data_IF_060264873221
#
_entry.id   IF_060264873221
#
_cell.length_a   1.000
_cell.length_b   1.000
_cell.length_c   1.000
_cell.angle_alpha   90.00
_cell.angle_beta   90.00
_cell.angle_gamma   90.00
#
_symmetry.space_group_name_H-M   'P 1'
#
loop_
_entity.id
_entity.type
_entity.pdbx_description
1 polymer ?
#
# COMPACT_ATOMS: atom_id res chain seq x y z
N UNK A 1 -14.43 -20.49 12.84
CA UNK A 1 -15.07 -20.35 11.67
C UNK A 1 -16.46 -21.07 11.59
N UNK A 2 -17.47 -20.12 12.64
CA UNK A 2 -18.67 -20.73 12.04
C UNK A 2 -19.58 -20.98 11.19
N UNK A 3 -19.72 -21.91 10.27
CA UNK A 3 -20.86 -22.17 8.72
C UNK A 3 -21.66 -22.17 8.86
N UNK A 4 -21.95 -21.16 7.65
CA UNK A 4 -23.40 -21.22 7.39
C UNK A 4 -24.16 -22.59 6.83
N UNK A 5 -24.40 -23.57 7.49
CA UNK A 5 -25.26 -24.62 7.01
C UNK A 5 -26.48 -24.51 6.72
N UNK A 6 -26.91 -23.97 5.24
CA UNK A 6 -28.30 -23.81 5.29
C UNK A 6 -29.11 -25.64 4.75
N UNK A 7 -29.71 -25.85 5.74
CA UNK A 7 -30.74 -26.90 5.78
C UNK A 7 -30.58 -27.49 3.78
N UNK A 8 -29.90 -28.56 3.53
CA UNK A 8 -30.44 -28.85 1.80
C UNK A 8 -29.71 -28.57 0.94
N UNK A 9 -28.73 -27.28 1.83
CA UNK A 9 -28.26 -26.69 0.19
C UNK A 9 -27.04 -27.63 0.08
N UNK A 10 -26.77 -27.94 -1.36
CA UNK A 10 -25.32 -28.29 -1.68
C UNK A 10 -24.49 -27.26 -2.03
N UNK A 11 -23.31 -27.97 -0.97
CA UNK A 11 -21.83 -26.81 -0.47
C UNK A 11 -21.56 -26.64 -1.56
N UNK A 12 -22.04 -24.86 -1.73
CA UNK A 12 -20.88 -24.44 -3.07
C UNK A 12 -19.65 -24.42 -2.73
N UNK A 13 -18.82 -25.46 -4.07
CA UNK A 13 -17.33 -24.75 -4.44
C UNK A 13 -16.53 -23.05 -4.12
N UNK A 14 -15.63 -22.61 -3.52
CA UNK A 14 -16.08 -21.58 -3.45
C UNK A 14 -14.61 -21.55 -4.57
N UNK A 15 -15.58 -20.56 -5.36
CA UNK A 15 -14.91 -19.98 -7.06
C UNK A 15 -13.64 -19.84 -6.91
N UNK A 16 -13.24 -18.68 -6.03
CA UNK A 16 -12.20 -17.92 -5.26
C UNK A 16 -12.44 -17.16 -3.54
N UNK A 17 -11.19 -17.12 -3.23
CA UNK A 17 -11.16 -16.39 -2.06
C UNK A 17 -11.00 -14.83 -2.36
N UNK A 18 -11.65 -13.88 -1.33
CA UNK A 18 -11.09 -12.97 -2.00
C UNK A 18 -11.24 -11.97 -0.15
N UNK A 19 -10.57 -10.83 -0.59
CA UNK A 19 -10.75 -9.83 0.74
C UNK A 19 -11.50 -8.54 0.69
N UNK A 20 -12.31 -9.51 1.87
CA UNK A 20 -13.52 -7.90 2.10
C UNK A 20 -13.11 -6.58 2.96
N UNK A 21 -13.27 -6.06 2.52
CA UNK A 21 -13.10 -4.46 3.47
C UNK A 21 -14.55 -3.86 3.54
N UNK A 22 -15.25 -4.22 5.09
CA UNK A 22 -16.64 -3.58 5.55
C UNK A 22 -16.68 -2.71 5.72
N UNK A 23 -17.67 -1.45 5.70
CA UNK A 23 -17.58 -0.32 6.44
C UNK A 23 -19.28 -0.18 6.44
N UNK A 24 -19.48 0.64 7.53
CA UNK A 24 -20.76 0.76 8.13
C UNK A 24 -20.93 2.49 8.08
N UNK A 25 -21.94 3.14 7.97
CA UNK A 25 -22.42 4.41 7.72
C UNK A 25 -21.67 5.55 6.85
N UNK A 26 -22.13 6.54 6.48
CA UNK A 26 -22.11 7.44 5.40
C UNK A 26 -21.11 7.98 5.28
N UNK A 27 -20.10 8.06 6.07
CA UNK A 27 -18.98 8.68 6.26
C UNK A 27 -17.65 7.68 5.92
N UNK A 28 -18.32 6.67 6.43
CA UNK A 28 -16.82 5.60 6.03
C UNK A 28 -17.29 5.09 4.29
N UNK A 29 -18.22 4.81 4.16
CA UNK A 29 -18.54 4.46 2.91
C UNK A 29 -18.18 5.66 1.47
N UNK A 30 -18.33 6.73 1.98
CA UNK A 30 -17.59 7.59 0.89
C UNK A 30 -15.92 7.62 1.23
N UNK A 31 -15.81 7.33 2.07
CA UNK A 31 -14.06 7.18 1.62
C UNK A 31 -13.62 5.81 1.41
N UNK A 32 -14.67 4.91 1.65
CA UNK A 32 -14.30 3.62 0.99
C UNK A 32 -14.69 3.79 -0.97
N UNK A 33 -15.53 4.12 -1.08
CA UNK A 33 -15.60 4.89 -2.67
C UNK A 33 -14.70 5.63 -3.24
N UNK A 34 -14.27 6.78 -2.62
CA UNK A 34 -12.68 7.31 -3.07
C UNK A 34 -11.90 6.23 -3.56
N UNK A 35 -11.48 5.83 -2.27
CA UNK A 35 -10.48 4.52 -2.22
C UNK A 35 -10.72 3.04 -3.21
N UNK A 36 -11.86 3.28 -3.77
CA UNK A 36 -12.16 1.88 -4.65
C UNK A 36 -12.28 3.07 -6.11
N UNK A 37 -12.22 4.34 -5.79
CA UNK A 37 -11.97 4.93 -7.44
C UNK A 37 -10.42 5.09 -7.84
N UNK A 38 -9.76 5.04 -6.74
CA UNK A 38 -8.33 5.01 -7.00
C UNK A 38 -8.28 3.47 -7.64
N UNK A 39 -8.57 2.45 -6.95
CA UNK A 39 -8.33 1.37 -7.58
C UNK A 39 -8.63 1.34 -9.31
N UNK A 40 -10.53 1.90 -9.44
CA UNK A 40 -10.80 1.38 -10.75
C UNK A 40 -10.28 2.00 -12.01
N UNK A 41 -9.04 3.25 -11.63
CA UNK A 41 -8.74 4.36 -12.12
C UNK A 41 -7.15 4.20 -12.34
N UNK A 42 -6.73 5.06 -11.72
CA UNK A 42 -5.19 4.85 -11.24
C UNK A 42 -4.09 3.71 -11.49
N UNK A 43 -4.60 2.96 -10.27
CA UNK A 43 -4.21 1.60 -10.23
C UNK A 43 -4.60 0.55 -10.89
N UNK A 44 -5.44 0.68 -12.16
CA UNK A 44 -5.59 -0.29 -13.38
C UNK A 44 -4.80 -0.89 -13.74
N UNK A 45 -3.45 -0.51 -14.73
CA UNK A 45 -2.18 -1.38 -14.62
C UNK A 45 -1.38 -2.26 -13.49
N UNK A 46 -2.20 -1.56 -12.39
CA UNK A 46 -1.04 -2.54 -11.56
C UNK A 46 -1.44 -3.67 -10.78
N UNK A 47 -2.78 -3.61 -11.17
CA UNK A 47 -3.78 -4.69 -10.22
C UNK A 47 -2.83 -6.11 -10.86
N UNK A 48 -2.78 -7.04 -10.01
CA UNK A 48 -2.10 -8.27 -10.08
C UNK A 48 -1.14 -8.46 -9.87
N UNK A 49 0.06 -7.22 -9.84
CA UNK A 49 1.50 -7.21 -9.40
C UNK A 49 1.93 -6.53 -8.39
N UNK A 50 1.61 -4.83 -8.25
CA UNK A 50 1.60 -4.12 -7.43
C UNK A 50 0.97 -3.98 -6.45
N UNK A 51 -0.92 -4.19 -6.67
CA UNK A 51 -1.36 -3.82 -5.98
C UNK A 51 -2.31 -5.07 -5.96
N UNK A 52 -3.52 -5.59 -4.96
CA UNK A 52 -4.17 -6.34 -5.59
C UNK A 52 -5.04 -6.56 -6.42
N UNK A 53 -5.50 -7.46 -7.22
CA UNK A 53 -6.73 -7.44 -8.15
C UNK A 53 -8.34 -6.74 -7.61
N UNK A 54 -9.01 -5.46 -7.94
CA UNK A 54 -9.97 -5.08 -7.61
C UNK A 54 -11.66 -5.30 -8.63
N UNK A 55 -11.94 -6.26 -7.56
CA UNK A 55 -13.46 -6.76 -8.27
C UNK A 55 -14.50 -5.94 -8.47
N UNK A 56 -14.75 -4.70 -7.40
CA UNK A 56 -15.38 -4.09 -7.34
C UNK A 56 -15.76 -3.21 -5.48
N UNK A 57 -17.09 -2.22 -6.00
CA UNK A 57 -17.19 -1.11 -4.68
C UNK A 57 -19.11 -1.96 -4.41
N UNK A 58 -19.50 -2.85 -3.37
CA UNK A 58 -20.69 -2.61 -3.61
C UNK A 58 -21.29 -1.74 -2.32
N UNK A 59 -22.59 -1.28 -2.32
CA UNK A 59 -23.39 -0.28 -1.52
C UNK A 59 -24.80 -1.05 -1.12
N UNK A 60 -25.22 -1.37 -0.05
CA UNK A 60 -26.66 -1.07 0.32
C UNK A 60 -26.79 -1.10 1.59
N UNK A 61 -28.55 -1.21 1.48
CA UNK A 61 -29.17 -1.00 3.06
C UNK A 61 -29.54 -1.89 3.54
N UNK A 62 -28.87 -2.66 4.79
CA UNK A 62 -29.19 -3.48 5.75
C UNK A 62 -30.28 -3.24 6.87
N UNK A 63 -31.22 -3.50 7.22
CA UNK A 63 -32.17 -3.05 8.42
C UNK A 63 -32.17 -1.30 7.86
N UNK A 64 -31.80 -0.55 8.79
CA UNK A 64 -31.86 1.27 9.03
C UNK A 64 -30.57 1.19 8.53
N UNK A 65 -29.38 0.59 8.51
CA UNK A 65 -27.90 0.73 8.47
C UNK A 65 -27.41 0.94 6.69
N UNK A 66 -26.83 2.33 6.26
CA UNK A 66 -25.66 1.97 5.29
C UNK A 66 -24.73 1.04 5.31
N UNK A 67 -24.63 0.40 4.27
CA UNK A 67 -23.48 -0.35 4.63
C UNK A 67 -22.32 -0.52 3.19
N UNK A 68 -21.49 -0.11 3.29
CA UNK A 68 -20.75 -0.65 1.87
C UNK A 68 -19.45 -1.90 1.94
N UNK A 69 -18.77 -2.53 0.84
CA UNK A 69 -17.87 -2.72 0.90
C UNK A 69 -16.90 -2.63 -0.45
N UNK A 70 -15.27 -3.20 -0.17
CA UNK A 70 -14.45 -3.08 -1.14
C UNK A 70 -14.07 -4.47 -1.39
N UNK A 71 -14.45 -5.48 -2.39
CA UNK A 71 -13.54 -6.53 -2.78
C UNK A 71 -12.42 -6.61 -3.60
N UNK A 72 -11.40 -7.50 -2.63
CA UNK A 72 -10.49 -7.28 -3.70
C UNK A 72 -9.86 -8.83 -3.77
N UNK A 73 -8.78 -9.09 -4.25
CA UNK A 73 -7.83 -9.91 -4.15
C UNK A 73 -7.54 -10.61 -3.28
N UNK A 74 -7.85 -11.68 -2.59
CA UNK A 74 -7.21 -12.45 -1.71
C UNK A 74 -5.66 -12.41 -1.41
N UNK A 75 -4.76 -12.01 -1.03
CA UNK A 75 -3.48 -11.57 -0.81
C UNK A 75 -3.11 -12.61 0.58
N UNK A 76 -2.67 -13.75 0.50
CA UNK A 76 -1.54 -14.26 1.48
C UNK A 76 -0.88 -15.12 1.04
N UNK A 77 0.42 -15.19 1.97
CA UNK A 77 1.72 -16.05 1.62
C UNK A 77 2.33 -15.86 2.53
N UNK A 78 3.77 -17.10 2.36
CA UNK A 78 4.50 -16.73 3.24
C UNK A 78 5.18 -15.12 3.51
N UNK A 79 5.75 -14.96 4.93
CA UNK A 79 6.28 -13.31 4.86
C UNK A 79 7.95 -13.74 4.32
N UNK A 80 8.03 -12.50 3.59
CA UNK A 80 9.72 -12.39 3.09
C UNK A 80 10.13 -12.37 4.36
N UNK A 81 11.38 -13.37 3.77
CA UNK A 81 12.50 -13.24 5.44
C UNK A 81 13.51 -12.74 5.36
N UNK A 82 13.69 -12.60 3.37
CA UNK A 82 14.85 -11.75 3.44
C UNK A 82 14.63 -10.40 3.43
N UNK A 83 15.35 -9.47 4.07
CA UNK A 83 15.21 -8.04 4.62
C UNK A 83 15.35 -7.48 3.32
N UNK A 84 16.74 -7.75 2.52
CA UNK A 84 16.80 -6.84 1.18
C UNK A 84 15.92 -7.45 0.14
N UNK A 85 15.48 -8.69 -0.20
CA UNK A 85 14.60 -8.47 -0.97
C UNK A 85 12.97 -7.70 -0.52
N UNK A 86 12.92 -7.94 0.64
CA UNK A 86 11.75 -7.01 0.89
C UNK A 86 11.67 -5.90 0.74
N UNK A 87 12.45 -5.47 0.93
CA UNK A 87 13.05 -3.80 1.24
C UNK A 87 13.24 -3.40 -0.82
N UNK A 88 13.96 -4.35 -1.69
CA UNK A 88 13.95 -4.02 -2.68
C UNK A 88 11.86 -3.96 -3.59
N UNK A 89 11.16 -5.45 -2.90
CA UNK A 89 10.16 -5.03 -3.51
C UNK A 89 9.02 -4.25 -3.27
N UNK A 90 9.17 -3.35 -1.58
CA UNK A 90 8.69 -2.29 -1.13
C UNK A 90 9.06 -1.01 -2.11
N UNK A 91 9.94 -0.99 -2.76
CA UNK A 91 11.12 0.09 -3.82
C UNK A 91 10.50 -0.50 -4.54
N UNK A 92 10.18 -1.12 -5.57
CA UNK A 92 9.53 -1.06 -7.04
C UNK A 92 7.86 -0.81 -6.71
N UNK A 93 7.09 -1.47 -5.56
CA UNK A 93 5.87 -1.16 -5.48
C UNK A 93 5.81 0.55 -5.14
N UNK A 94 6.51 1.41 -4.51
CA UNK A 94 6.18 2.46 -4.15
C UNK A 94 6.91 2.94 -5.84
N UNK A 95 7.52 3.14 -6.51
CA UNK A 95 8.14 3.58 -7.49
C UNK A 95 7.24 3.27 -8.88
N UNK A 96 6.21 1.88 -8.68
CA UNK A 96 5.05 1.60 -9.64
C UNK A 96 4.30 2.51 -9.47
N UNK A 97 3.57 2.95 -8.18
CA UNK A 97 2.66 4.04 -7.12
C UNK A 97 2.36 4.70 -8.28
N UNK A 98 4.03 5.39 -7.46
CA UNK A 98 4.24 6.55 -7.98
C UNK A 98 4.62 7.24 -9.86
N UNK A 99 4.86 6.44 -10.53
CA UNK A 99 4.60 6.08 -11.92
C UNK A 99 3.50 6.23 -12.23
N UNK A 100 2.09 5.36 -11.12
CA UNK A 100 0.63 5.36 -12.05
C UNK A 100 0.37 6.84 -11.83
N UNK A 101 0.99 8.06 -11.01
CA UNK A 101 0.50 9.13 -10.48
C UNK A 101 -0.13 9.42 -9.83
N UNK A 102 -0.36 7.83 -8.57
CA UNK A 102 -1.04 7.78 -6.87
C UNK A 102 0.48 8.34 -6.20
N UNK A 103 -0.22 9.46 -5.09
CA UNK A 103 0.71 8.98 -3.80
C UNK A 103 -0.06 8.43 -2.64
N UNK A 104 0.43 7.61 -1.69
CA UNK A 104 -0.24 6.86 -0.55
C UNK A 104 -0.75 7.28 0.36
N UNK A 105 0.36 8.18 0.85
CA UNK A 105 0.52 9.50 1.85
C UNK A 105 0.51 8.54 3.75
N UNK A 106 0.91 6.74 3.20
CA UNK A 106 0.90 6.13 4.17
C UNK A 106 1.74 5.05 3.63
N UNK A 107 2.50 5.23 2.75
CA UNK A 107 3.67 3.88 2.02
C UNK A 107 4.77 3.32 2.99
N UNK A 108 4.82 4.11 4.03
CA UNK A 108 6.17 3.19 5.15
C UNK A 108 5.57 2.56 6.18
N UNK A 109 3.71 2.52 6.80
CA UNK A 109 2.99 1.42 6.75
C UNK A 109 3.45 0.10 6.55
N UNK A 110 3.98 -0.44 7.47
CA UNK A 110 4.35 -1.67 7.16
C UNK A 110 3.00 -3.23 6.95
N UNK A 111 1.78 -2.59 7.61
CA UNK A 111 0.44 -3.23 7.17
C UNK A 111 -0.16 -2.85 5.67
N UNK A 112 0.47 -1.90 5.34
CA UNK A 112 -0.06 -1.84 3.85
C UNK A 112 0.66 -2.83 2.98
N UNK A 113 1.92 -3.64 3.06
CA UNK A 113 2.17 -4.22 2.14
C UNK A 113 2.14 -6.17 2.71
N UNK A 114 1.27 -6.60 1.88
CA UNK A 114 0.76 -7.77 2.15
C UNK A 114 1.64 -8.99 1.23
N UNK A 115 2.26 -9.93 1.69
CA UNK A 115 2.41 -10.99 0.50
C UNK A 115 1.96 -12.14 0.17
N UNK A 116 2.10 -12.32 -1.12
CA UNK A 116 1.49 -13.54 -1.75
C UNK A 116 2.25 -14.47 -1.79
N UNK A 117 1.57 -15.41 -2.27
CA UNK A 117 2.12 -17.04 -2.48
C UNK A 117 2.80 -17.35 -3.89
N UNK A 118 2.83 -16.07 -4.46
CA UNK A 118 3.90 -15.91 -6.05
C UNK A 118 5.38 -15.41 -5.18
N UNK A 119 5.33 -15.07 -4.14
CA UNK A 119 6.60 -14.73 -3.39
C UNK A 119 6.65 -12.91 -4.06
N UNK A 120 5.46 -12.33 -4.04
CA UNK A 120 5.57 -10.89 -4.43
C UNK A 120 4.47 -9.83 -3.17
N UNK A 121 5.00 -9.08 -3.05
CA UNK A 121 4.20 -8.24 -2.48
C UNK A 121 3.01 -7.57 -2.95
N UNK A 122 1.91 -6.76 -2.32
CA UNK A 122 0.81 -6.20 -2.76
C UNK A 122 0.60 -5.33 -2.15
N UNK A 123 0.81 -3.88 -2.44
CA UNK A 123 0.25 -2.36 -1.55
C UNK A 123 -1.56 -2.29 -1.29
N UNK A 124 -1.54 -2.08 -0.12
CA UNK A 124 -2.84 -2.00 -0.04
C UNK A 124 -3.12 -0.83 1.26
N UNK A 125 -4.66 -0.80 1.22
CA UNK A 125 -4.51 0.90 2.40
C UNK A 125 -4.99 2.03 1.70
N UNK A 126 -5.32 2.15 0.30
CA UNK A 126 -5.29 3.65 -0.37
C UNK A 126 -6.47 4.63 0.11
N UNK A 127 -6.80 4.14 1.39
CA UNK A 127 -7.82 5.57 1.83
C UNK A 127 -7.31 6.75 1.65
N UNK A 128 -6.17 6.99 1.95
CA UNK A 128 -5.70 7.86 2.00
C UNK A 128 -5.09 8.97 0.87
N UNK A 129 -4.76 7.74 -0.27
CA UNK A 129 -3.92 7.94 -0.98
C UNK A 129 -4.70 9.23 -2.48
N UNK A 130 -3.88 9.97 -2.86
CA UNK A 130 -3.74 10.99 -3.71
C UNK A 130 -3.21 11.10 -4.94
N UNK A 131 -4.30 11.45 -6.23
CA UNK A 131 -3.50 11.58 -7.66
C UNK A 131 -2.14 12.73 -7.12
N UNK A 132 -1.51 12.72 -7.89
CA UNK A 132 -0.53 13.66 -7.98
C UNK A 132 0.89 13.64 -9.41
N UNK A 133 1.14 15.06 -9.97
CA UNK A 133 2.71 14.90 -10.73
C UNK A 133 3.59 14.69 -9.84
N UNK A 134 3.87 13.66 -9.99
CA UNK A 134 5.06 13.17 -9.43
C UNK A 134 6.42 13.95 -9.85
N UNK A 135 7.29 14.39 -8.86
CA UNK A 135 8.67 14.67 -9.51
C UNK A 135 9.99 14.20 -9.58
N UNK A 136 9.69 12.87 -9.14
CA UNK A 136 10.64 11.80 -9.13
C UNK A 136 11.56 11.60 -7.53
N UNK A 137 12.51 10.42 -7.59
CA UNK A 137 13.25 10.72 -6.92
C UNK A 137 14.14 10.90 -7.02
N UNK A 138 15.74 11.28 -6.26
CA UNK A 138 16.87 10.98 -6.82
C UNK A 138 17.03 8.99 -5.86
N UNK A 139 17.85 8.49 -6.95
CA UNK A 139 18.53 6.96 -5.67
C UNK A 139 19.88 7.96 -5.09
N UNK A 140 20.02 7.44 -3.90
CA UNK A 140 20.59 8.00 -2.78
C UNK A 140 22.29 6.93 -3.42
N UNK A 141 23.08 7.41 -3.33
CA UNK A 141 24.37 6.79 -4.00
C UNK A 141 24.66 6.02 -2.59
N UNK A 142 25.93 4.92 -2.65
CA UNK A 142 26.41 4.32 -1.26
C UNK A 142 27.69 5.47 -0.60
N UNK A 143 27.74 6.56 -1.24
CA UNK A 143 28.68 7.72 -0.43
C UNK A 143 28.36 8.38 0.75
N UNK A 144 29.14 7.89 1.76
CA UNK A 144 28.78 8.24 3.53
C UNK A 144 29.19 9.79 3.14
N UNK A 145 29.68 10.38 2.44
CA UNK A 145 29.63 11.71 2.48
C UNK A 145 28.36 12.73 2.22
N UNK A 146 27.62 11.75 1.75
CA UNK A 146 26.14 12.10 1.10
C UNK A 146 25.78 12.92 -0.10
N UNK A 147 24.35 12.64 -0.43
CA UNK A 147 24.11 12.95 -1.99
C UNK A 147 23.72 14.21 -2.22
N UNK A 148 23.82 15.45 -2.65
CA UNK A 148 23.04 16.53 -2.87
C UNK A 148 21.29 16.43 -2.99
N UNK A 149 20.82 17.40 -2.23
CA UNK A 149 19.53 17.87 -2.42
C UNK A 149 19.15 17.88 -3.69
N UNK A 150 18.54 17.00 -4.26
CA UNK A 150 17.43 17.61 -5.76
C UNK A 150 17.09 18.36 -5.25
N UNK A 151 16.62 19.51 -6.11
CA UNK A 151 16.00 20.44 -6.56
C UNK A 151 14.09 20.28 -6.44
N UNK A 152 13.76 19.38 -6.48
CA UNK A 152 12.48 19.09 -6.77
C UNK A 152 12.59 17.17 -6.54
N UNK A 153 12.49 17.02 -5.49
CA UNK A 153 11.79 15.05 -5.14
C UNK A 153 10.39 15.27 -4.62
N UNK A 154 9.71 13.70 -5.18
CA UNK A 154 8.57 13.38 -4.14
C UNK A 154 8.90 13.25 -3.15
N UNK A 155 8.24 13.74 -1.79
CA UNK A 155 8.56 13.47 -0.81
C UNK A 155 8.49 11.96 0.05
N UNK A 156 7.02 11.42 -0.62
CA UNK A 156 6.97 10.24 -0.18
C UNK A 156 7.91 9.21 -0.76
N UNK A 157 8.41 9.20 -2.14
CA UNK A 157 9.55 8.60 -2.57
C UNK A 157 11.16 8.34 -1.94
N UNK A 158 10.95 9.76 -1.32
CA UNK A 158 12.39 10.19 -0.63
C UNK A 158 12.12 9.53 0.51
N UNK A 159 11.00 8.94 1.30
CA UNK A 159 11.00 8.48 2.47
C UNK A 159 11.20 7.12 2.26
N UNK A 160 10.61 6.46 0.86
CA UNK A 160 11.08 5.34 0.73
C UNK A 160 12.25 5.00 0.32
N UNK A 161 12.93 5.74 -0.18
CA UNK A 161 14.04 5.23 -0.42
C UNK A 161 15.55 5.66 1.07
N UNK A 162 14.50 6.52 1.41
CA UNK A 162 15.53 6.45 3.13
C UNK A 162 15.58 5.78 3.77
N UNK A 163 14.70 4.94 3.92
CA UNK A 163 14.20 3.52 4.56
C UNK A 163 14.19 2.23 4.02
N UNK A 164 14.06 2.22 2.88
CA UNK A 164 14.20 0.71 1.85
C UNK A 164 15.19 0.71 1.34
N UNK A 165 15.77 1.81 0.66
CA UNK A 165 16.72 1.87 -0.06
C UNK A 165 17.89 1.20 -0.33
N UNK A 166 19.11 1.25 -1.06
CA UNK A 166 20.00 -0.03 -1.56
C UNK A 166 21.28 0.23 0.23
N UNK A 167 20.95 0.77 1.03
CA UNK A 167 21.95 1.29 2.12
C UNK A 167 21.20 0.61 3.51
N UNK A 168 19.58 0.35 3.33
CA UNK A 168 19.35 -0.07 4.66
C UNK A 168 19.53 -1.04 5.62
N UNK A 169 20.41 -1.86 4.72
CA UNK A 169 21.25 -3.13 5.36
C UNK A 169 22.19 -2.90 6.39
N UNK A 170 23.10 -1.60 6.21
CA UNK A 170 23.88 -1.21 7.44
C UNK A 170 23.19 -1.09 8.77
N UNK A 171 22.28 -0.29 9.23
CA UNK A 171 21.38 -0.68 10.12
C UNK A 171 19.97 0.01 10.14
N UNK A 172 19.54 -1.62 9.59
CA UNK A 172 17.63 -1.29 9.11
C UNK A 172 16.46 -1.04 10.18
N UNK A 173 17.04 -0.09 11.42
CA UNK A 173 16.69 0.36 12.01
C UNK A 173 16.86 2.00 11.58
N UNK A 174 17.97 2.77 11.68
CA UNK A 174 17.54 4.15 11.61
C UNK A 174 17.48 4.18 10.15
N UNK A 175 17.03 5.43 10.05
CA UNK A 175 16.83 6.58 8.77
C UNK A 175 18.00 7.31 8.63
N UNK A 176 18.91 7.39 7.45
CA UNK A 176 19.86 7.98 6.67
C UNK A 176 19.08 9.74 7.27
N UNK A 177 19.50 10.10 8.71
CA UNK A 177 19.79 11.72 8.61
C UNK A 177 20.81 12.05 7.84
N UNK A 178 22.11 11.28 7.69
CA UNK A 178 22.75 11.43 6.32
C UNK A 178 22.35 12.17 5.59
N UNK A 179 23.11 13.46 5.42
CA UNK A 179 22.67 14.16 4.10
C UNK A 179 21.57 16.03 4.85
N UNK A 180 21.73 15.63 5.48
CA UNK A 180 20.89 17.31 6.17
C UNK A 180 19.35 17.44 5.11
N UNK A 181 18.78 16.43 4.07
CA UNK A 181 17.51 16.54 3.13
C UNK A 181 16.52 16.45 4.20
N UNK A 182 16.19 16.56 5.56
CA UNK A 182 14.86 15.87 5.84
C UNK A 182 15.49 16.46 7.48
N UNK A 183 15.69 17.50 8.46
CA UNK A 183 15.08 17.57 9.57
C UNK A 183 13.69 18.14 9.53
N UNK A 184 12.73 18.61 8.54
CA UNK A 184 11.37 18.80 8.70
C UNK A 184 10.32 17.43 8.13
N UNK A 185 11.02 16.32 8.15
CA UNK A 185 9.89 15.02 7.98
C UNK A 185 8.75 14.58 9.12
N UNK A 186 8.23 15.52 9.26
CA UNK A 186 7.28 15.97 10.49
C UNK A 186 7.10 14.98 11.34
N UNK A 187 7.48 15.52 12.94
CA UNK A 187 7.57 14.47 13.81
C UNK A 187 6.30 13.40 13.53
N UNK A 188 4.97 14.02 12.90
CA UNK A 188 4.23 13.57 13.13
C UNK A 188 4.10 12.34 11.97
N UNK A 189 5.32 11.59 11.14
CA UNK A 189 5.30 10.72 10.25
C UNK A 189 6.38 9.65 10.84
N UNK A 190 6.70 10.09 12.20
CA UNK A 190 7.35 9.05 13.19
C UNK A 190 6.56 8.84 13.97
N UNK A 191 5.70 9.40 14.50
CA UNK A 191 5.40 9.08 16.40
C UNK A 191 3.83 8.33 16.40
N UNK A 192 3.58 8.34 15.15
CA UNK A 192 1.92 7.72 14.66
C UNK A 192 2.40 6.06 14.57
N UNK A 193 3.67 5.62 15.24
CA UNK A 193 4.15 4.27 15.38
C UNK A 193 4.89 4.06 16.77
#
# INVERSE_FOLDING_TARGET
>A
MEQFQCKGGKRLTAIREVALKWVVGAKRIAGAKREAGVYDKELQPLQGSAVPRFYGFFKNIIGDLEVGCIVLEWCSGPAIKDTFELNRQRMIAGIALHKAGVRHNKILDPAHYIAVSDGTLRMVGFSSAKTHQCAGTTMLSRDVNGDQKPAKCCSELAALESRFGVDSDRLGREVRLVNRIFPEFDAGFFYSY
#
